data_IF_035131441024
#
_entry.id   IF_035131441024
#
_cell.length_a   1.000
_cell.length_b   1.000
_cell.length_c   1.000
_cell.angle_alpha   90.00
_cell.angle_beta   90.00
_cell.angle_gamma   90.00
#
_symmetry.space_group_name_H-M   'P 1'
#
loop_
_entity.id
_entity.type
_entity.pdbx_description
1 polymer ?
#
# COMPACT_ATOMS: atom_id res chain seq x y z
N UNK A 1 -14.77 -0.07 -28.33
CA UNK A 1 -16.00 -1.25 -29.31
C UNK A 1 -15.75 -2.33 -29.29
N UNK A 2 -15.31 -2.92 -28.07
CA UNK A 2 -15.02 -4.55 -27.30
C UNK A 2 -14.90 -4.29 -26.23
N UNK A 3 -15.55 -4.85 -25.34
CA UNK A 3 -15.38 -4.53 -23.61
C UNK A 3 -14.50 -5.53 -23.36
N UNK A 4 -14.09 -6.86 -23.63
CA UNK A 4 -13.43 -8.16 -23.44
C UNK A 4 -11.55 -7.59 -23.79
N UNK A 5 -11.75 -6.81 -24.54
CA UNK A 5 -10.64 -6.43 -25.68
C UNK A 5 -9.74 -5.07 -25.10
N UNK A 6 -10.85 -4.39 -24.67
CA UNK A 6 -10.46 -3.13 -23.62
C UNK A 6 -10.24 -3.46 -22.17
N UNK A 7 -11.79 -3.32 -21.53
CA UNK A 7 -12.06 -3.68 -20.80
C UNK A 7 -11.43 -4.32 -19.23
N UNK A 8 -11.46 -5.68 -20.10
CA UNK A 8 -11.04 -6.93 -19.62
C UNK A 8 -9.20 -6.93 -19.79
N UNK A 9 -8.98 -6.42 -20.71
CA UNK A 9 -7.10 -6.51 -20.77
C UNK A 9 -6.69 -5.35 -20.19
N UNK A 10 -7.35 -4.58 -19.99
CA UNK A 10 -6.36 -3.05 -19.26
C UNK A 10 -5.38 -3.32 -18.27
N UNK A 11 -4.51 -2.82 -17.97
CA UNK A 11 -3.15 -3.06 -17.34
C UNK A 11 -3.00 -1.65 -16.58
N UNK A 12 -3.28 -1.43 -15.28
CA UNK A 12 -2.75 -0.42 -14.14
C UNK A 12 -1.42 -0.58 -14.00
N UNK A 13 -0.77 -0.26 -13.39
CA UNK A 13 0.62 -0.12 -12.07
C UNK A 13 1.22 0.94 -11.64
N UNK A 14 1.22 0.92 -10.42
CA UNK A 14 1.84 2.06 -9.87
C UNK A 14 3.16 2.74 -10.18
N UNK A 15 4.13 1.45 -10.83
CA UNK A 15 5.26 2.03 -11.09
C UNK A 15 5.59 2.36 -12.66
N UNK A 16 4.15 2.17 -13.19
CA UNK A 16 4.45 3.59 -14.64
C UNK A 16 4.20 4.60 -14.37
N UNK A 17 5.62 5.41 -14.05
CA UNK A 17 5.60 6.63 -14.05
C UNK A 17 6.89 7.35 -15.17
N UNK A 18 6.13 8.89 -15.37
CA UNK A 18 6.81 9.53 -16.13
C UNK A 18 7.84 10.71 -15.48
N UNK A 19 8.44 10.74 -16.75
CA UNK A 19 9.95 12.32 -15.87
C UNK A 19 8.98 13.05 -15.46
N UNK A 20 9.24 13.60 -14.23
CA UNK A 20 8.94 14.36 -12.88
C UNK A 20 8.21 13.52 -11.86
N UNK A 21 8.10 12.48 -11.68
CA UNK A 21 7.29 11.99 -10.81
C UNK A 21 7.83 10.83 -10.38
N UNK A 22 8.26 10.63 -9.23
CA UNK A 22 8.80 9.66 -8.34
C UNK A 22 8.58 8.75 -7.24
N UNK A 23 8.53 8.02 -6.67
CA UNK A 23 8.30 7.18 -5.49
C UNK A 23 8.50 7.96 -3.86
N UNK A 24 7.46 7.64 -2.76
CA UNK A 24 7.96 7.84 -1.48
C UNK A 24 8.40 6.67 -0.62
N UNK A 25 8.63 6.85 0.43
CA UNK A 25 9.26 5.51 1.51
C UNK A 25 7.95 5.13 1.90
N UNK A 26 6.88 5.07 1.23
CA UNK A 26 5.75 4.25 1.69
C UNK A 26 5.47 2.94 1.47
N UNK A 27 5.24 2.40 2.85
CA UNK A 27 5.63 0.83 2.34
C UNK A 27 4.36 -0.05 1.38
N UNK A 28 3.28 0.40 1.74
CA UNK A 28 2.32 0.03 0.73
C UNK A 28 2.47 0.51 -0.54
N UNK A 29 2.90 1.12 -0.98
CA UNK A 29 3.02 1.56 -2.22
C UNK A 29 4.33 0.94 -2.91
N UNK A 30 5.34 0.62 -2.41
CA UNK A 30 6.54 0.24 -2.85
C UNK A 30 5.86 -1.61 -3.21
N UNK A 31 5.37 -2.23 -2.03
CA UNK A 31 4.69 -3.50 -2.46
C UNK A 31 3.88 -3.56 -3.83
N UNK A 32 3.27 -2.25 -3.71
CA UNK A 32 2.03 -2.23 -4.98
C UNK A 32 2.43 -2.58 -6.06
N UNK A 33 4.07 -2.18 -6.01
CA UNK A 33 4.86 -1.69 -7.85
C UNK A 33 4.75 -2.86 -8.58
N UNK A 34 4.91 -3.74 -7.19
CA UNK A 34 6.03 -5.25 -7.74
C UNK A 34 4.14 -5.88 -7.87
N UNK A 35 3.53 -5.80 -7.04
CA UNK A 35 2.24 -6.47 -7.34
C UNK A 35 1.35 -6.51 -8.78
N UNK A 36 1.28 -5.73 -8.98
CA UNK A 36 0.49 -5.06 -10.32
C UNK A 36 1.34 -5.90 -11.88
N UNK A 37 2.44 -5.72 -11.98
CA UNK A 37 3.34 -6.10 -13.11
C UNK A 37 3.58 -7.37 -12.90
N UNK A 38 3.55 -7.93 -11.89
CA UNK A 38 3.79 -9.74 -11.53
C UNK A 38 2.56 -10.59 -12.29
N UNK A 39 1.36 -9.67 -11.38
CA UNK A 39 0.02 -10.46 -12.17
C UNK A 39 -0.13 -9.94 -13.29
N UNK A 40 0.12 -9.17 -13.76
CA UNK A 40 -0.53 -8.74 -15.50
C UNK A 40 0.20 -9.64 -16.64
N UNK A 41 1.52 -10.09 -15.97
CA UNK A 41 2.24 -11.49 -16.69
C UNK A 41 1.17 -12.89 -16.66
N UNK A 42 0.71 -12.40 -15.62
CA UNK A 42 0.05 -14.11 -15.61
C UNK A 42 -1.19 -13.89 -15.90
N UNK A 43 -2.11 -12.94 -15.70
CA UNK A 43 -3.17 -12.53 -16.22
C UNK A 43 -3.80 -12.79 -17.62
N UNK A 44 -2.70 -11.56 -18.18
CA UNK A 44 -3.32 -10.90 -19.19
C UNK A 44 -2.14 -11.48 -20.76
N UNK A 45 -1.10 -11.79 -19.84
CA UNK A 45 0.43 -12.47 -20.94
C UNK A 45 1.94 -12.07 -20.72
N UNK A 46 2.27 -12.54 -20.89
CA UNK A 46 4.03 -11.33 -21.25
C UNK A 46 4.51 -10.07 -21.67
N UNK A 47 3.31 -10.71 -23.14
CA UNK A 47 3.56 -8.80 -23.68
C UNK A 47 2.47 -8.41 -23.78
N UNK A 48 1.53 -8.32 -22.43
CA UNK A 48 0.74 -7.66 -22.57
C UNK A 48 0.71 -5.81 -22.42
N UNK A 49 1.44 -5.19 -22.30
CA UNK A 49 1.74 -4.11 -22.95
C UNK A 49 1.93 -3.92 -24.23
N UNK A 50 1.88 -5.15 -25.53
CA UNK A 50 1.97 -4.87 -26.89
C UNK A 50 0.17 -4.52 -27.46
N UNK A 51 -0.39 -4.83 -26.71
CA UNK A 51 -2.04 -4.98 -26.68
C UNK A 51 -2.58 -3.42 -26.90
N UNK A 52 -2.76 -3.33 -27.94
CA UNK A 52 -3.92 -1.74 -28.22
C UNK A 52 -4.09 -0.62 -27.03
N UNK A 53 -4.61 -1.37 -26.07
CA UNK A 53 -5.53 -0.96 -24.95
C UNK A 53 -4.49 0.07 -24.12
N UNK A 54 -3.02 -1.10 -23.84
CA UNK A 54 -1.98 -0.61 -23.00
C UNK A 54 -0.99 -0.27 -23.17
N UNK A 55 -0.62 -0.28 -24.71
CA UNK A 55 0.63 0.08 -25.66
C UNK A 55 0.47 1.62 -25.85
N UNK A 56 1.46 2.25 -25.23
CA UNK A 56 1.53 3.77 -25.18
C UNK A 56 1.40 4.70 -26.39
N UNK A 57 0.81 5.85 -26.47
CA UNK A 57 0.60 6.39 -27.87
C UNK A 57 2.11 6.87 -28.35
N UNK A 58 3.47 6.48 -27.95
CA UNK A 58 4.53 7.06 -28.46
C UNK A 58 5.51 6.00 -29.00
N UNK A 59 6.63 6.42 -29.55
CA UNK A 59 7.76 5.85 -30.14
C UNK A 59 8.30 4.36 -29.28
N UNK A 60 8.20 3.22 -29.35
CA UNK A 60 8.65 2.46 -28.57
C UNK A 60 9.94 1.73 -28.99
N UNK A 61 11.39 2.06 -28.60
CA UNK A 61 12.39 1.09 -29.05
C UNK A 61 13.20 0.30 -27.98
N UNK A 62 12.76 -1.27 -27.90
CA UNK A 62 13.81 -2.13 -26.02
C UNK A 62 14.32 -3.41 -27.52
N UNK A 63 15.52 -3.57 -26.42
CA UNK A 63 16.08 -5.17 -26.22
C UNK A 63 15.51 -6.19 -25.80
N UNK A 64 13.97 -5.79 -25.64
CA UNK A 64 13.50 -7.31 -25.17
C UNK A 64 12.56 -7.58 -26.42
N UNK A 65 12.99 -8.95 -26.02
CA UNK A 65 12.34 -10.16 -27.69
C UNK A 65 11.62 -11.54 -26.75
N UNK A 66 10.92 -11.88 -27.75
CA UNK A 66 10.14 -13.34 -27.43
C UNK A 66 9.09 -12.95 -26.29
N UNK A 67 8.64 -13.57 -25.66
CA UNK A 67 7.46 -14.13 -25.12
C UNK A 67 6.53 -14.85 -25.59
N UNK A 68 5.45 -15.25 -25.08
CA UNK A 68 4.11 -15.58 -25.99
C UNK A 68 3.32 -14.72 -26.32
N UNK A 69 2.92 -14.34 -27.72
CA UNK A 69 1.97 -14.30 -28.56
C UNK A 69 2.79 -12.84 -28.96
N UNK A 70 4.09 -12.91 -29.36
CA UNK A 70 4.83 -11.88 -30.18
C UNK A 70 4.08 -11.37 -30.87
N UNK A 71 3.31 -10.06 -30.98
CA UNK A 71 2.90 -9.84 -32.07
C UNK A 71 4.01 -8.98 -33.33
N UNK A 72 4.84 -7.79 -32.40
CA UNK A 72 5.42 -6.87 -32.62
C UNK A 72 7.08 -7.21 -32.08
N UNK A 73 8.09 -7.00 -33.22
CA UNK A 73 9.47 -6.82 -32.38
C UNK A 73 9.40 -4.68 -32.60
N UNK A 74 10.37 -4.46 -30.70
CA UNK A 74 10.43 -3.03 -30.81
C UNK A 74 11.69 -2.27 -31.23
N UNK A 75 11.67 -2.50 -32.45
CA UNK A 75 12.97 -2.03 -33.76
C UNK A 75 12.83 -0.28 -33.40
N UNK A 76 14.27 0.25 -33.31
CA UNK A 76 13.82 1.59 -33.91
C UNK A 76 14.65 1.49 -35.37
N UNK A 77 14.31 2.51 -36.42
CA UNK A 77 13.63 2.88 -37.53
C UNK A 77 15.77 2.00 -38.23
N UNK A 78 15.66 1.98 -39.03
CA UNK A 78 17.38 1.24 -39.51
C UNK A 78 17.96 0.40 -38.58
N UNK A 79 17.52 -0.05 -37.24
CA UNK A 79 18.17 -0.69 -36.62
C UNK A 79 18.69 -2.04 -36.62
N UNK A 80 20.01 -2.72 -36.63
CA UNK A 80 20.33 -4.12 -36.94
C UNK A 80 19.50 -4.82 -36.53
N UNK A 81 18.34 -5.87 -36.99
CA UNK A 81 17.63 -7.12 -36.12
C UNK A 81 18.53 -8.23 -35.63
N UNK A 82 19.80 -8.33 -35.85
CA UNK A 82 20.49 -8.94 -34.99
C UNK A 82 21.11 -8.43 -33.80
N UNK A 83 20.67 -7.51 -33.11
CA UNK A 83 21.09 -6.55 -32.16
C UNK A 83 20.14 -6.35 -30.86
N UNK A 84 19.85 -6.93 -29.83
CA UNK A 84 18.80 -6.84 -28.91
C UNK A 84 19.38 -6.71 -27.36
N UNK A 85 21.01 -6.14 -27.26
CA UNK A 85 21.77 -6.17 -26.47
C UNK A 85 22.53 -4.36 -26.33
N UNK A 86 22.50 -4.06 -25.40
CA UNK A 86 23.35 -2.58 -24.99
C UNK A 86 24.12 -2.91 -23.87
N UNK A 87 25.89 -2.15 -23.92
CA UNK A 87 25.68 -1.71 -24.93
C UNK A 87 26.53 -2.32 -26.31
N UNK A 88 26.53 -2.09 -27.97
CA UNK A 88 26.99 -2.56 -28.79
C UNK A 88 27.47 -1.97 -29.72
N UNK A 89 28.72 -2.93 -30.02
CA UNK A 89 29.38 -2.18 -31.11
C UNK A 89 28.97 -2.22 -32.73
N UNK A 90 27.88 -2.74 -32.81
CA UNK A 90 27.59 -3.48 -34.17
C UNK A 90 26.29 -2.42 -34.43
N UNK A 91 26.32 -1.23 -33.39
CA UNK A 91 24.87 -0.50 -33.63
C UNK A 91 24.13 -1.06 -32.69
N UNK A 92 22.84 -0.34 -32.55
CA UNK A 92 21.72 -1.00 -31.56
C UNK A 92 20.95 0.58 -30.72
N UNK A 93 20.43 0.15 -29.97
CA UNK A 93 19.55 1.27 -29.35
C UNK A 93 20.47 1.81 -27.84
N UNK A 94 20.65 3.50 -28.03
CA UNK A 94 21.73 4.19 -27.30
C UNK A 94 20.51 4.51 -25.88
N UNK A 95 21.11 5.07 -24.76
CA UNK A 95 20.50 5.23 -23.44
C UNK A 95 20.03 7.19 -24.01
N UNK A 96 19.02 7.56 -23.30
CA UNK A 96 18.76 8.90 -23.44
C UNK A 96 19.48 9.36 -22.45
N UNK A 97 19.76 10.71 -22.99
CA UNK A 97 20.49 11.92 -22.34
C UNK A 97 19.52 12.47 -21.52
N UNK A 98 20.30 12.13 -20.01
CA UNK A 98 19.46 13.10 -18.64
C UNK A 98 18.60 14.20 -19.12
N UNK A 99 17.38 13.94 -18.97
CA UNK A 99 16.01 15.22 -18.96
C UNK A 99 16.31 16.40 -17.51
N UNK A 100 17.06 15.71 -16.13
CA UNK A 100 17.69 16.66 -15.74
C UNK A 100 18.56 15.58 -14.49
N UNK A 101 18.70 16.50 -13.24
CA UNK A 101 19.15 16.02 -11.81
C UNK A 101 18.31 14.78 -11.62
N UNK A 102 18.78 13.04 -11.29
CA UNK A 102 17.98 12.64 -10.70
C UNK A 102 17.25 12.78 -9.35
N UNK A 103 16.51 12.63 -8.67
CA UNK A 103 15.93 12.80 -7.68
C UNK A 103 17.36 11.66 -6.81
N UNK A 104 17.49 12.41 -5.23
CA UNK A 104 18.57 11.30 -4.21
C UNK A 104 18.18 11.52 -3.14
N UNK A 105 16.98 10.77 -2.25
CA UNK A 105 16.65 11.06 -1.25
C UNK A 105 17.74 10.45 -0.36
N UNK A 106 17.73 11.19 0.67
CA UNK A 106 18.55 10.62 1.91
C UNK A 106 17.85 9.76 2.74
N UNK A 107 18.77 8.54 2.70
CA UNK A 107 18.52 7.20 3.60
C UNK A 107 19.31 6.72 4.70
N UNK A 108 18.67 6.40 5.96
CA UNK A 108 19.35 5.79 6.74
C UNK A 108 18.63 5.39 7.64
N UNK A 109 18.84 3.91 7.96
CA UNK A 109 18.41 3.00 9.06
C UNK A 109 18.66 1.64 8.82
N UNK A 110 18.68 1.00 10.05
CA UNK A 110 18.83 -0.71 9.60
C UNK A 110 17.88 -1.15 8.99
N UNK A 111 18.18 -2.47 8.50
CA UNK A 111 17.45 -3.02 7.53
C UNK A 111 16.42 -4.22 8.39
N UNK A 112 15.61 -3.86 8.63
CA UNK A 112 14.68 -4.82 9.71
C UNK A 112 13.18 -4.79 9.05
N UNK A 113 12.36 -5.37 9.92
CA UNK A 113 10.94 -5.67 10.05
C UNK A 113 10.12 -4.84 10.61
N UNK A 114 9.49 -3.45 10.92
CA UNK A 114 8.97 -2.72 11.85
C UNK A 114 8.09 -2.15 11.15
N UNK A 115 7.22 -1.67 12.31
CA UNK A 115 5.74 -0.83 11.73
C UNK A 115 6.55 0.95 11.58
N UNK A 116 5.77 2.00 11.88
CA UNK A 116 6.33 3.13 11.35
C UNK A 116 5.82 3.26 13.20
N UNK A 117 6.35 4.53 13.95
CA UNK A 117 7.17 4.97 15.03
C UNK A 117 5.47 5.39 15.42
N UNK A 118 4.79 6.66 14.32
CA UNK A 118 3.75 6.92 14.61
C UNK A 118 2.27 6.39 13.74
N UNK A 119 1.58 5.40 14.28
CA UNK A 119 0.35 4.95 13.77
C UNK A 119 -0.19 5.40 14.03
N UNK A 120 -1.27 6.00 15.40
CA UNK A 120 -1.70 6.91 15.06
C UNK A 120 -3.55 6.28 14.80
N UNK A 121 -3.66 5.03 14.87
CA UNK A 121 -4.69 4.38 14.13
C UNK A 121 -6.24 4.58 14.46
N UNK A 122 -6.24 5.55 15.46
CA UNK A 122 -8.05 6.14 16.01
C UNK A 122 -8.09 7.57 15.86
N UNK A 123 -7.25 8.43 16.05
CA UNK A 123 -6.67 9.70 16.12
C UNK A 123 -7.95 10.18 14.60
N UNK A 124 -7.32 9.92 13.43
CA UNK A 124 -8.25 10.51 12.31
C UNK A 124 -9.47 10.01 11.76
N UNK A 125 -9.80 8.23 12.49
CA UNK A 125 -11.24 7.93 12.37
C UNK A 125 -12.11 8.37 13.32
N UNK A 126 -11.79 8.78 14.67
CA UNK A 126 -12.44 9.83 15.47
C UNK A 126 -12.86 11.01 15.13
N UNK A 127 -11.92 11.91 14.27
CA UNK A 127 -12.49 12.93 13.87
C UNK A 127 -13.55 12.72 12.64
N UNK A 128 -13.08 12.13 11.72
CA UNK A 128 -14.07 11.85 10.46
C UNK A 128 -15.67 11.65 11.18
N UNK A 129 -15.23 10.78 11.74
CA UNK A 129 -16.87 10.50 13.06
C UNK A 129 -17.60 11.47 13.22
N UNK A 130 -17.01 12.77 14.11
CA UNK A 130 -17.42 14.06 14.70
C UNK A 130 -17.88 15.00 13.83
N UNK A 131 -16.84 14.90 12.36
CA UNK A 131 -17.28 15.69 11.48
C UNK A 131 -18.50 15.43 10.60
N UNK A 132 -19.03 14.05 10.72
CA UNK A 132 -20.41 13.84 10.13
C UNK A 132 -21.45 14.55 10.31
N UNK A 133 -22.46 14.96 10.01
CA UNK A 133 -23.89 15.04 9.91
C UNK A 133 -24.78 14.34 10.98
N UNK A 134 -25.67 14.45 11.36
CA UNK A 134 -26.10 13.48 12.23
C UNK A 134 -26.80 12.23 11.08
N UNK A 135 -27.25 12.90 10.15
CA UNK A 135 -27.97 11.74 9.34
C UNK A 135 -26.70 10.71 9.19
N UNK A 136 -25.73 11.46 8.63
CA UNK A 136 -24.49 10.48 7.83
C UNK A 136 -23.83 9.47 9.37
N UNK A 137 -23.90 10.32 10.74
CA UNK A 137 -23.83 9.34 11.40
C UNK A 137 -24.63 7.98 12.16
N UNK A 138 -26.04 8.40 11.51
CA UNK A 138 -26.62 7.31 11.73
C UNK A 138 -27.08 5.87 10.66
N UNK A 139 -26.64 6.65 9.63
CA UNK A 139 -26.55 5.79 8.20
C UNK A 139 -25.18 4.69 8.48
N UNK A 140 -23.88 5.41 8.85
CA UNK A 140 -22.57 4.88 9.39
C UNK A 140 -23.49 3.79 10.43
N UNK A 141 -23.76 4.22 11.81
CA UNK A 141 -24.33 3.40 12.39
C UNK A 141 -25.01 1.90 11.84
N UNK A 142 -26.11 2.09 11.47
CA UNK A 142 -27.20 0.95 10.73
C UNK A 142 -26.40 0.73 9.55
N UNK A 143 -25.22 0.74 9.04
CA UNK A 143 -24.38 -0.16 8.01
C UNK A 143 -23.77 -0.85 8.73
N UNK A 144 -23.24 -0.51 9.92
CA UNK A 144 -21.95 -1.60 10.65
C UNK A 144 -22.97 -2.44 11.63
N UNK A 145 -24.11 -2.21 11.96
CA UNK A 145 -24.95 -3.12 12.90
C UNK A 145 -25.28 -3.88 11.63
N UNK A 146 -25.84 -3.68 10.62
CA UNK A 146 -26.03 -4.74 9.64
C UNK A 146 -25.43 -5.47 9.61
N UNK A 147 -23.72 -5.54 9.38
CA UNK A 147 -22.77 -6.16 8.91
C UNK A 147 -22.58 -6.89 10.30
N UNK A 148 -22.53 -6.48 11.21
CA UNK A 148 -21.87 -6.98 12.26
C UNK A 148 -22.52 -7.78 13.42
N UNK A 149 -23.82 -7.82 13.16
CA UNK A 149 -25.09 -8.56 13.62
C UNK A 149 -25.01 -9.98 13.55
N UNK A 150 -24.45 -10.29 12.31
CA UNK A 150 -24.02 -11.69 12.54
C UNK A 150 -22.37 -12.45 12.67
N UNK A 151 -22.08 -11.61 13.44
CA UNK A 151 -20.35 -11.57 13.56
C UNK A 151 -20.57 -12.44 14.89
N UNK A 152 -19.56 -13.48 14.89
CA UNK A 152 -18.89 -13.96 16.07
C UNK A 152 -18.73 -12.86 17.61
N UNK A 153 -19.39 -13.51 18.72
CA UNK A 153 -19.64 -12.32 19.73
C UNK A 153 -18.08 -11.75 20.25
N UNK A 154 -17.16 -12.51 20.18
CA UNK A 154 -15.98 -11.99 20.54
C UNK A 154 -15.67 -10.69 19.08
N UNK A 155 -16.04 -10.87 17.94
CA UNK A 155 -15.28 -9.86 16.92
C UNK A 155 -16.24 -8.70 17.03
N UNK A 156 -18.04 -8.66 17.76
CA UNK A 156 -18.67 -7.69 18.07
C UNK A 156 -17.73 -6.79 19.10
N UNK A 157 -17.59 -7.70 20.00
CA UNK A 157 -17.19 -6.73 21.04
C UNK A 157 -15.58 -6.13 21.11
N UNK A 158 -14.54 -7.26 19.92
CA UNK A 158 -13.22 -6.25 19.53
C UNK A 158 -13.62 -5.18 19.09
N UNK A 159 -14.39 -5.00 17.87
CA UNK A 159 -14.60 -3.35 17.07
C UNK A 159 -15.64 -2.43 17.90
N UNK A 160 -16.74 -3.00 18.42
CA UNK A 160 -17.09 -2.09 19.87
C UNK A 160 -16.03 -0.92 20.18
N UNK A 161 -14.63 -1.91 20.90
CA UNK A 161 -14.13 -1.09 21.48
C UNK A 161 -12.71 -0.65 21.14
N UNK A 162 -12.40 -0.98 19.02
CA UNK A 162 -11.90 -0.09 18.51
C UNK A 162 -12.71 0.99 17.64
N UNK A 163 -13.72 1.31 18.10
CA UNK A 163 -14.60 2.34 17.58
C UNK A 163 -14.66 3.23 19.13
N UNK A 164 -14.59 2.65 20.23
CA UNK A 164 -15.05 3.11 21.25
C UNK A 164 -12.96 4.37 21.03
N UNK A 165 -12.16 3.22 20.81
CA UNK A 165 -10.77 4.43 20.79
C UNK A 165 -10.86 5.38 19.88
N UNK A 166 -11.57 5.41 19.39
CA UNK A 166 -11.60 6.70 17.64
C UNK A 166 -12.61 7.90 18.42
N UNK A 167 -13.66 7.62 19.40
CA UNK A 167 -15.01 8.17 19.77
C UNK A 167 -15.63 7.08 21.10
N UNK A 168 -15.79 8.11 22.07
CA UNK A 168 -16.74 7.40 23.29
C UNK A 168 -18.24 7.48 22.07
N UNK A 169 -18.68 8.41 21.78
CA UNK A 169 -20.19 8.19 21.39
C UNK A 169 -20.04 7.02 19.84
N UNK A 170 -19.09 7.31 19.60
CA UNK A 170 -18.99 5.93 18.41
C UNK A 170 -18.98 4.68 18.78
N UNK A 171 -18.14 4.00 19.83
CA UNK A 171 -18.30 2.93 20.66
C UNK A 171 -19.88 2.60 21.55
N UNK A 172 -19.87 3.81 21.93
CA UNK A 172 -21.39 3.56 22.67
C UNK A 172 -22.63 2.98 21.77
N UNK A 173 -22.81 3.84 20.40
CA UNK A 173 -24.07 3.93 19.72
C UNK A 173 -24.22 2.22 19.04
N UNK A 174 -22.26 2.05 18.81
CA UNK A 174 -23.11 0.64 18.03
C UNK A 174 -22.82 -0.50 19.53
N UNK A 175 -22.69 -0.39 20.34
CA UNK A 175 -22.68 -1.53 21.22
C UNK A 175 -24.31 -1.38 21.38
N UNK A 176 -24.87 -0.47 21.55
CA UNK A 176 -26.27 -0.41 21.89
C UNK A 176 -27.12 -0.84 21.00
N UNK A 177 -26.46 -0.65 19.58
CA UNK A 177 -27.87 -1.72 18.93
C UNK A 177 -27.06 -2.76 18.58
N UNK A 178 -25.77 -3.34 18.99
CA UNK A 178 -25.40 -4.96 19.38
C UNK A 178 -26.37 -5.63 20.10
N UNK A 179 -26.73 -4.39 21.19
CA UNK A 179 -26.88 -5.39 22.58
C UNK A 179 -25.95 -5.87 23.14
N UNK A 180 -24.94 -5.28 23.08
CA UNK A 180 -23.41 -5.45 23.89
C UNK A 180 -22.93 -4.09 25.14
N UNK A 181 -22.21 -4.53 26.03
CA UNK A 181 -21.67 -3.71 26.11
C UNK A 181 -19.85 -3.12 26.13
N UNK A 182 -19.71 -1.77 25.92
CA UNK A 182 -18.67 -1.28 25.67
C UNK A 182 -17.67 -2.00 26.55
N UNK A 183 -16.47 -2.71 25.80
CA UNK A 183 -15.62 -3.29 27.06
C UNK A 183 -14.48 -2.38 27.33
N UNK A 184 -14.14 -2.44 28.58
CA UNK A 184 -13.24 -1.64 29.14
C UNK A 184 -12.13 -1.39 29.18
N UNK A 185 -11.64 -3.12 28.32
CA UNK A 185 -10.19 -3.32 27.91
C UNK A 185 -10.30 -4.28 26.61
N UNK A 186 -8.94 -4.15 25.95
CA UNK A 186 -8.69 -4.89 24.95
C UNK A 186 -9.66 -6.37 24.89
N UNK A 187 -10.07 -6.65 23.97
CA UNK A 187 -10.95 -8.10 24.79
C UNK A 187 -10.46 -9.42 24.04
N UNK A 188 -8.76 -9.06 23.11
CA UNK A 188 -7.79 -9.51 22.78
C UNK A 188 -6.12 -9.69 23.20
N UNK A 189 -6.59 -9.16 24.40
CA UNK A 189 -5.26 -8.88 25.39
C UNK A 189 -3.69 -8.25 24.53
N UNK A 190 -3.88 -8.25 23.20
CA UNK A 190 -2.97 -8.33 22.36
C UNK A 190 -2.63 -6.64 22.29
N UNK A 191 -1.38 -5.74 22.43
CA UNK A 191 -1.17 -4.75 22.06
C UNK A 191 -1.45 -4.05 20.81
N UNK A 192 -2.84 -3.18 20.47
CA UNK A 192 -3.11 -2.66 18.93
C UNK A 192 -1.46 -2.11 18.28
N UNK A 193 -0.45 -1.96 19.50
CA UNK A 193 0.68 -1.86 19.06
C UNK A 193 1.50 -3.10 18.37
N UNK A 194 1.62 -3.41 17.19
CA UNK A 194 2.73 -3.93 16.53
C UNK A 194 2.05 -5.24 16.59
N UNK A 195 1.59 -5.72 15.41
CA UNK A 195 1.82 -7.19 15.21
C UNK A 195 2.73 -7.89 14.94
N UNK A 196 3.98 -8.10 15.72
CA UNK A 196 5.04 -8.62 15.76
C UNK A 196 4.81 -9.75 16.80
N UNK A 197 3.95 -10.68 15.82
CA UNK A 197 3.97 -12.27 17.04
C UNK A 197 3.79 -13.36 15.48
N UNK A 198 4.94 -13.66 15.02
CA UNK A 198 5.27 -15.23 14.87
C UNK A 198 6.25 -15.19 14.93
N UNK A 199 6.25 -16.42 16.12
CA UNK A 199 7.55 -16.73 16.87
C UNK A 199 8.53 -17.88 15.47
N UNK A 200 9.08 -17.31 14.97
CA UNK A 200 9.90 -18.57 14.05
C UNK A 200 10.88 -19.23 15.10
N UNK A 201 10.46 -20.31 15.84
CA UNK A 201 11.41 -21.00 17.01
C UNK A 201 12.81 -21.59 16.58
N UNK A 202 13.50 -20.20 16.58
CA UNK A 202 14.52 -20.60 16.53
C UNK A 202 15.61 -20.40 18.25
N UNK A 203 15.95 -21.34 19.47
CA UNK A 203 16.53 -20.72 20.24
C UNK A 203 17.44 -19.71 20.53
N UNK A 204 17.08 -19.03 21.36
CA UNK A 204 18.86 -18.94 22.46
C UNK A 204 17.73 -17.50 23.87
N UNK A 205 18.55 -18.21 24.92
CA UNK A 205 17.96 -17.14 26.56
C UNK A 205 18.34 -15.77 26.06
N UNK A 206 17.83 -15.61 26.91
CA UNK A 206 18.52 -14.45 27.90
C UNK A 206 18.48 -13.28 27.76
N UNK A 207 17.77 -12.17 28.59
CA UNK A 207 17.82 -10.42 28.87
C UNK A 207 16.85 -9.60 28.92
N UNK A 208 16.30 -9.11 30.40
CA UNK A 208 15.54 -8.34 31.18
C UNK A 208 14.80 -7.10 30.03
N UNK A 209 13.53 -6.93 30.33
CA UNK A 209 13.44 -5.70 30.10
C UNK A 209 13.21 -4.05 30.47
N UNK A 210 13.60 -3.17 28.91
CA UNK A 210 13.40 -1.66 29.46
C UNK A 210 12.44 -0.98 29.63
N UNK A 211 12.25 -0.47 30.96
CA UNK A 211 10.78 0.52 30.78
C UNK A 211 11.49 1.72 30.99
N UNK A 212 11.07 3.26 30.22
CA UNK A 212 11.28 4.02 30.05
C UNK A 212 11.51 4.91 29.30
N UNK A 213 11.17 4.45 27.85
CA UNK A 213 10.90 5.49 27.09
C UNK A 213 9.87 6.49 26.42
N UNK A 214 8.37 5.93 26.86
CA UNK A 214 7.00 6.65 26.71
C UNK A 214 6.97 7.71 27.61
N UNK A 215 7.70 8.43 28.28
CA UNK A 215 7.41 9.55 29.30
C UNK A 215 8.15 10.72 28.75
N UNK A 216 9.13 10.09 27.71
CA UNK A 216 10.28 11.07 27.59
C UNK A 216 9.83 11.75 26.20
N UNK A 217 9.02 10.73 24.90
CA UNK A 217 8.61 11.48 23.84
C UNK A 217 7.42 12.51 23.71
N UNK A 218 6.56 12.23 25.28
CA UNK A 218 5.45 13.22 25.10
C UNK A 218 5.85 14.47 25.66
N UNK A 219 7.11 14.79 25.96
CA UNK A 219 7.72 16.12 26.48
C UNK A 219 7.86 16.94 25.41
N UNK A 220 8.90 15.80 24.91
CA UNK A 220 9.42 16.71 23.35
C UNK A 220 8.31 17.23 22.63
N UNK A 221 7.08 16.80 22.21
CA UNK A 221 6.49 16.80 21.60
C UNK A 221 5.22 18.28 21.48
N UNK A 222 6.09 18.83 22.51
CA UNK A 222 4.87 20.19 23.02
C UNK A 222 6.11 21.55 22.21
N UNK A 223 7.67 20.87 22.17
CA UNK A 223 8.43 22.43 21.54
C UNK A 223 8.86 22.71 20.26
N UNK A 224 8.20 21.51 19.71
CA UNK A 224 8.44 21.82 17.86
C UNK A 224 7.86 22.78 17.08
N UNK A 225 7.95 23.68 16.22
CA UNK A 225 7.65 24.94 15.95
C UNK A 225 7.03 24.03 14.52
N UNK A 226 5.90 24.45 14.11
CA UNK A 226 5.41 24.14 12.86
C UNK A 226 6.18 24.59 11.38
N UNK A 227 6.57 24.23 10.66
CA UNK A 227 7.07 24.12 9.63
C UNK A 227 5.60 25.26 9.21
#
# INVERSE_FOLDING_TARGET
ENYFAETEQIAFGTGVLVDGLDFSDDKMLQGRTLSYSDTQRYRVGPNYLQLPINAPKKHVATNQRDGQMTVRVDLAPGANPHVNYEPSSLGGLQESAPSGAPHTPFVQGNLVRQTIDRTNDFGQAGQTYRDFSDAERDELIANLLANLGGAADHVKARMVWLFSQCDANYGQRVAEGLGISVPTSDPYGGSVAGVDRRPNQGANSDGQPATGGAEVAEREGQTAQPY
#
